data_IF_487892392448
#
_entry.id   IF_487892392448
#
_cell.length_a   1.000
_cell.length_b   1.000
_cell.length_c   1.000
_cell.angle_alpha   90.00
_cell.angle_beta   90.00
_cell.angle_gamma   90.00
#
_symmetry.space_group_name_H-M   'P 1'
#
loop_
_entity.id
_entity.type
_entity.pdbx_description
1 polymer ?
#
# COMPACT_ATOMS: atom_id res chain seq x y z
N UNK A 1 23.87 26.81 3.97
CA UNK A 1 23.55 25.69 2.96
C UNK A 1 23.94 24.31 3.68
N UNK A 2 22.98 23.72 3.27
CA UNK A 2 23.35 22.00 3.75
C UNK A 2 23.80 21.40 2.80
N UNK A 3 24.88 20.75 2.41
CA UNK A 3 25.19 19.92 1.54
C UNK A 3 24.59 18.87 1.28
N UNK A 4 23.83 19.20 0.05
CA UNK A 4 22.93 17.83 -0.24
C UNK A 4 24.21 16.49 -1.80
N UNK A 5 24.78 16.95 -1.94
CA UNK A 5 25.96 16.94 -2.48
C UNK A 5 25.90 14.92 -2.02
N UNK A 6 25.67 14.63 -1.34
CA UNK A 6 25.50 12.86 -1.14
C UNK A 6 24.39 12.34 -1.34
N UNK A 7 23.41 12.99 -1.73
CA UNK A 7 21.93 12.81 -1.97
C UNK A 7 21.49 12.67 -3.34
N UNK A 8 22.55 13.47 -4.24
CA UNK A 8 22.00 13.47 -5.88
C UNK A 8 21.51 12.36 -6.83
N UNK A 9 22.19 11.12 -6.27
CA UNK A 9 21.70 9.79 -6.88
C UNK A 9 21.26 8.94 -6.39
N UNK A 10 20.64 9.24 -4.98
CA UNK A 10 19.49 8.56 -4.04
C UNK A 10 18.35 8.55 -4.75
N UNK A 11 17.67 7.95 -5.33
CA UNK A 11 16.36 7.77 -5.77
C UNK A 11 15.40 7.38 -4.76
N UNK A 12 14.93 8.29 -4.42
CA UNK A 12 13.52 8.03 -3.69
C UNK A 12 12.40 7.79 -4.24
N UNK A 13 11.62 6.55 -3.96
CA UNK A 13 10.07 6.49 -4.34
C UNK A 13 8.93 6.95 -3.74
N UNK A 14 8.20 7.81 -4.06
CA UNK A 14 7.18 7.95 -2.52
C UNK A 14 5.46 7.15 -3.50
N UNK A 15 4.97 6.42 -2.78
CA UNK A 15 4.06 5.89 -3.11
C UNK A 15 2.97 6.23 -1.92
N UNK A 16 1.36 5.99 -2.10
CA UNK A 16 0.43 5.80 -1.46
C UNK A 16 -0.40 5.07 -1.49
N UNK A 17 -0.77 4.53 -0.28
CA UNK A 17 -1.60 3.16 -0.73
C UNK A 17 -2.79 2.95 0.56
N UNK A 18 -3.81 2.70 -0.78
CA UNK A 18 -5.28 2.28 0.88
C UNK A 18 -5.38 1.17 1.02
N UNK A 19 -5.54 0.88 2.39
CA UNK A 19 -6.48 -0.41 2.58
C UNK A 19 -8.12 0.50 3.05
N UNK A 20 -8.97 -0.15 1.75
CA UNK A 20 -10.64 0.25 1.98
C UNK A 20 -11.36 -0.93 2.46
N UNK A 21 -11.92 -0.15 3.20
CA UNK A 21 -12.84 -0.77 4.39
C UNK A 21 -14.48 -0.39 4.26
N UNK A 22 -15.38 -1.24 4.16
CA UNK A 22 -16.64 -1.37 4.81
C UNK A 22 -16.79 -2.60 5.24
N UNK A 23 -17.66 -1.94 6.64
CA UNK A 23 -17.69 -2.79 7.79
C UNK A 23 -16.01 -3.09 8.16
N UNK A 24 -16.65 -4.82 8.40
CA UNK A 24 -15.30 -5.87 8.69
C UNK A 24 -14.74 -6.78 7.19
N UNK A 25 -14.60 -5.75 6.48
CA UNK A 25 -14.26 -6.41 4.80
C UNK A 25 -13.28 -5.18 4.33
N UNK A 26 -11.86 -5.75 3.62
CA UNK A 26 -11.23 -4.50 3.24
C UNK A 26 -11.12 -5.13 1.76
N UNK A 27 -11.39 -4.12 0.56
CA UNK A 27 -10.98 -4.09 -0.47
C UNK A 27 -9.60 -4.30 -1.20
N UNK A 28 -9.68 -5.43 -1.93
CA UNK A 28 -8.16 -5.63 -2.08
C UNK A 28 -8.37 -5.72 -3.59
N UNK A 29 -7.03 -5.42 -4.27
CA UNK A 29 -7.04 -5.33 -6.10
C UNK A 29 -5.92 -6.62 -5.88
N UNK A 30 -6.79 -8.06 -6.54
CA UNK A 30 -6.30 -9.66 -7.25
C UNK A 30 -5.01 -9.07 -8.29
N UNK A 31 -3.94 -8.63 -8.03
CA UNK A 31 -3.19 -8.26 -9.45
C UNK A 31 -3.37 -9.22 -10.72
N UNK A 32 -3.55 -9.10 -12.14
CA UNK A 32 -3.52 -10.29 -12.79
C UNK A 32 -2.41 -10.66 -12.93
N UNK A 33 -2.54 -11.86 -13.72
CA UNK A 33 -1.16 -12.71 -13.84
C UNK A 33 -0.25 -12.61 -15.06
N UNK A 34 -0.62 -11.17 -15.70
CA UNK A 34 0.21 -10.83 -16.95
C UNK A 34 1.25 -9.88 -16.64
N UNK A 35 1.26 -9.35 -14.94
CA UNK A 35 2.03 -8.27 -14.44
C UNK A 35 3.30 -9.02 -14.17
N UNK A 36 4.28 -7.87 -14.23
CA UNK A 36 5.50 -8.02 -14.06
C UNK A 36 6.46 -8.44 -12.34
N UNK A 37 5.43 -7.60 -11.83
CA UNK A 37 5.24 -7.77 -9.83
C UNK A 37 4.22 -8.22 -9.42
N UNK A 38 4.39 -9.74 -9.03
CA UNK A 38 3.59 -9.95 -7.83
C UNK A 38 2.26 -10.33 -8.71
N UNK A 39 2.42 -11.25 -9.85
CA UNK A 39 0.98 -11.35 -10.67
C UNK A 39 0.32 -12.56 -9.88
N UNK A 40 -1.22 -12.51 -9.71
CA UNK A 40 -1.78 -13.14 -8.96
C UNK A 40 -2.04 -12.78 -7.24
N UNK A 41 -1.33 -11.73 -7.13
CA UNK A 41 -1.39 -11.33 -5.76
C UNK A 41 -2.18 -10.59 -5.03
N UNK A 42 -2.38 -10.48 -3.93
CA UNK A 42 -3.19 -9.39 -3.35
C UNK A 42 -2.61 -8.08 -2.97
N UNK A 43 -3.14 -7.02 -3.43
CA UNK A 43 -2.59 -5.90 -3.02
C UNK A 43 -3.39 -4.69 -2.26
N UNK A 44 -3.39 -3.73 -1.82
CA UNK A 44 -4.14 -2.28 -1.02
C UNK A 44 -4.06 -1.64 -2.99
N UNK A 45 -4.86 -0.78 -2.69
CA UNK A 45 -5.13 0.38 -4.06
C UNK A 45 -3.93 1.59 -4.19
N UNK A 46 -3.62 1.89 -4.77
CA UNK A 46 -2.65 3.06 -4.65
C UNK A 46 -1.69 2.79 -6.03
N UNK A 47 -0.52 3.81 -5.73
CA UNK A 47 0.73 4.46 -6.88
C UNK A 47 1.56 5.37 -6.62
N UNK A 48 2.55 5.60 -7.30
CA UNK A 48 3.38 6.57 -7.01
C UNK A 48 2.58 7.95 -7.02
N UNK A 49 3.63 8.64 -5.94
CA UNK A 49 2.69 10.49 -6.09
C UNK A 49 4.05 10.87 -7.13
N UNK A 50 2.87 11.38 -7.76
CA UNK A 50 3.46 12.47 -8.98
C UNK A 50 3.98 13.49 -8.82
N UNK A 51 4.75 14.47 -9.45
CA UNK A 51 5.97 15.79 -9.04
C UNK A 51 4.77 16.83 -8.58
N UNK A 52 5.05 17.46 -7.80
CA UNK A 52 4.15 18.48 -6.96
C UNK A 52 2.54 18.40 -6.86
N UNK A 53 2.59 17.19 -6.45
CA UNK A 53 1.48 16.02 -5.73
C UNK A 53 1.23 16.08 -4.26
N UNK A 54 0.19 16.45 -3.93
CA UNK A 54 0.22 16.22 -2.27
C UNK A 54 0.12 14.32 -2.03
N UNK A 55 0.61 14.00 -1.10
CA UNK A 55 -0.10 12.45 -0.80
C UNK A 55 -1.49 12.60 -0.18
N UNK A 56 -2.28 13.35 0.05
CA UNK A 56 -3.97 13.17 -0.21
C UNK A 56 -4.47 13.26 -1.59
N UNK A 57 -3.85 14.02 -2.62
CA UNK A 57 -4.39 14.11 -3.65
C UNK A 57 -4.00 12.49 -5.21
N UNK A 58 -2.75 12.32 -4.59
CA UNK A 58 -2.32 11.04 -4.80
C UNK A 58 -3.22 10.04 -4.64
N UNK A 59 -3.49 10.03 -3.50
CA UNK A 59 -4.87 9.07 -2.74
C UNK A 59 -5.87 8.63 -3.73
N UNK A 60 -6.57 10.16 -3.44
CA UNK A 60 -7.70 10.32 -3.89
C UNK A 60 -7.86 10.04 -5.57
N UNK A 61 -6.69 10.18 -6.27
CA UNK A 61 -6.39 10.00 -7.57
C UNK A 61 -6.23 8.57 -7.98
N UNK A 62 -5.30 7.58 -7.57
CA UNK A 62 -5.21 6.62 -7.61
C UNK A 62 -6.58 5.74 -7.41
N UNK A 63 -7.22 5.75 -6.04
CA UNK A 63 -8.39 5.31 -5.73
C UNK A 63 -9.31 5.37 -6.55
N UNK A 64 -9.22 6.33 -7.32
CA UNK A 64 -10.37 7.18 -8.56
C UNK A 64 -10.02 6.51 -9.92
N UNK A 65 -9.02 6.19 -9.83
CA UNK A 65 -8.60 5.75 -11.56
C UNK A 65 -8.39 4.01 -11.64
N UNK A 66 -8.40 3.58 -10.32
CA UNK A 66 -8.30 2.15 -9.99
C UNK A 66 -9.90 1.56 -9.50
N UNK A 67 -10.83 2.38 -8.83
CA UNK A 67 -11.75 1.15 -8.70
C UNK A 67 -13.03 2.22 -9.04
N UNK A 68 -12.92 3.52 -8.76
CA UNK A 68 -13.99 4.68 -9.84
C UNK A 68 -14.94 5.40 -8.92
N UNK A 69 -14.11 5.00 -6.89
CA UNK A 69 -15.01 5.73 -6.11
C UNK A 69 -14.12 6.55 -6.12
N UNK A 70 -15.32 7.81 -5.01
CA UNK A 70 -14.81 9.24 -4.88
C UNK A 70 -15.74 10.05 -3.70
N UNK A 71 -16.77 8.95 -3.45
CA UNK A 71 -17.34 9.03 -1.42
C UNK A 71 -16.50 8.10 -0.48
N UNK A 72 -16.10 8.87 0.30
CA UNK A 72 -15.63 8.70 1.55
C UNK A 72 -16.23 8.95 2.90
N UNK A 73 -16.35 8.10 3.91
CA UNK A 73 -16.82 8.37 4.99
C UNK A 73 -15.94 9.31 6.14
N UNK A 74 -14.34 8.64 5.64
CA UNK A 74 -13.15 8.69 6.79
C UNK A 74 -12.21 8.23 5.59
N UNK A 75 -10.46 9.02 5.85
CA UNK A 75 -9.95 9.02 5.26
C UNK A 75 -8.66 9.30 6.38
N UNK A 76 -7.38 8.16 6.49
CA UNK A 76 -6.50 8.65 8.23
C UNK A 76 -5.12 7.67 7.36
N UNK A 77 -4.09 8.34 8.02
CA UNK A 77 -2.51 7.59 7.58
C UNK A 77 -2.68 6.66 8.99
N UNK A 78 -2.26 5.51 8.73
CA UNK A 78 -2.01 4.53 9.53
C UNK A 78 -0.42 4.29 9.57
N UNK A 79 0.59 4.23 8.38
CA UNK A 79 1.62 3.53 8.27
C UNK A 79 2.02 4.56 7.55
N UNK A 80 3.91 4.21 7.70
CA UNK A 80 4.90 4.68 6.98
C UNK A 80 5.77 3.96 7.01
N UNK A 81 6.18 3.45 5.92
CA UNK A 81 7.20 2.74 5.77
C UNK A 81 8.61 2.79 4.65
N UNK A 82 9.89 2.39 4.76
CA UNK A 82 10.65 2.58 4.47
C UNK A 82 10.92 1.03 4.04
N UNK A 83 11.60 1.02 2.42
CA UNK A 83 12.11 0.08 1.72
C UNK A 83 12.92 -0.08 0.81
N UNK A 84 14.25 -0.23 1.74
CA UNK A 84 15.50 0.14 0.31
C UNK A 84 15.78 -1.50 -0.24
N UNK A 85 15.27 -0.87 -1.59
CA UNK A 85 15.52 -1.67 -2.87
C UNK A 85 16.43 -1.99 -3.91
N UNK A 86 17.39 -2.28 -3.15
CA UNK A 86 19.24 -2.37 -4.05
C UNK A 86 19.18 -2.72 -5.28
N UNK A 87 18.03 -3.81 -5.99
CA UNK A 87 17.79 -4.48 -7.03
C UNK A 87 17.54 -2.99 -8.45
N UNK A 88 17.22 -2.03 -7.84
CA UNK A 88 16.70 -0.71 -8.71
C UNK A 88 17.38 0.27 -8.70
N UNK A 89 18.37 0.43 -7.29
CA UNK A 89 19.08 1.56 -6.65
C UNK A 89 18.05 2.14 -5.86
N UNK A 90 17.11 2.81 -5.42
CA UNK A 90 16.26 2.88 -5.10
C UNK A 90 15.83 3.04 -3.64
N UNK A 91 14.88 3.73 -2.89
CA UNK A 91 14.43 3.22 -1.57
C UNK A 91 12.95 3.80 -1.84
N UNK A 92 11.92 3.39 -1.25
CA UNK A 92 10.53 3.36 -1.43
C UNK A 92 9.93 3.90 -0.14
N UNK A 93 9.49 4.70 -0.34
CA UNK A 93 8.62 5.53 0.91
C UNK A 93 7.32 5.40 0.70
N UNK A 94 6.55 4.09 1.62
CA UNK A 94 5.12 4.51 1.03
C UNK A 94 4.37 4.69 2.55
N UNK A 95 3.19 5.93 2.10
CA UNK A 95 2.11 6.31 3.02
C UNK A 95 0.80 5.48 2.67
N UNK A 96 0.39 4.38 4.01
CA UNK A 96 -0.93 4.07 4.32
C UNK A 96 -1.60 4.45 4.66
N UNK A 97 -3.04 4.74 4.18
CA UNK A 97 -4.27 5.30 4.40
C UNK A 97 -5.27 4.29 4.63
N UNK A 98 -5.82 4.44 6.06
CA UNK A 98 -7.68 3.27 6.25
C UNK A 98 -8.31 4.22 5.53
N UNK A 99 -8.95 4.15 4.72
CA UNK A 99 -10.22 4.78 3.89
C UNK A 99 -11.25 3.83 3.97
N UNK A 100 -12.50 4.37 4.75
CA UNK A 100 -13.83 3.78 5.17
C UNK A 100 -14.54 4.42 4.13
N UNK A 101 -15.79 3.52 4.07
CA UNK A 101 -17.01 3.31 2.74
C UNK A 101 -18.03 3.18 4.13
N UNK A 102 -19.18 3.58 3.24
CA UNK A 102 -20.68 3.19 3.55
C UNK A 102 -21.23 1.54 2.90
N UNK A 103 -20.79 1.53 1.81
CA UNK A 103 -21.32 0.06 1.39
C UNK A 103 -20.61 -0.56 0.57
N UNK A 104 -20.64 -1.72 0.47
CA UNK A 104 -19.36 -2.09 -0.68
C UNK A 104 -20.05 -1.78 -1.70
N UNK A 105 -19.18 -2.23 -2.78
CA UNK A 105 -19.36 -1.92 -4.24
C UNK A 105 -18.63 -2.48 -5.15
N UNK A 106 -19.61 -2.69 -6.37
CA UNK A 106 -18.95 -3.60 -7.51
C UNK A 106 -17.95 -3.27 -8.28
N UNK A 107 -16.24 -3.59 -7.99
CA UNK A 107 -15.52 -2.56 -8.55
C UNK A 107 -15.01 -3.52 -10.16
N UNK A 108 -15.03 -2.86 -11.26
CA UNK A 108 -14.72 -3.58 -12.28
C UNK A 108 -13.56 -3.83 -12.40
N UNK A 109 -13.16 -4.98 -13.22
CA UNK A 109 -11.85 -5.14 -13.50
C UNK A 109 -11.29 -4.15 -14.37
N UNK A 110 -10.03 -4.24 -14.21
CA UNK A 110 -9.21 -3.20 -14.66
C UNK A 110 -7.79 -4.28 -15.84
N UNK A 111 -6.90 -3.75 -16.49
CA UNK A 111 -5.82 -4.46 -16.75
C UNK A 111 -4.90 -4.62 -15.60
N UNK A 112 -4.80 -4.15 -14.58
CA UNK A 112 -4.32 -4.28 -13.33
C UNK A 112 -4.71 -5.76 -12.79
N UNK A 113 -5.60 -5.88 -12.15
CA UNK A 113 -6.47 -6.75 -12.63
C UNK A 113 -8.22 -6.74 -11.93
N UNK A 114 -8.29 -7.88 -11.00
CA UNK A 114 -9.97 -8.06 -10.55
C UNK A 114 -10.02 -7.89 -8.56
N UNK A 115 -11.08 -7.01 -8.14
CA UNK A 115 -11.30 -6.72 -6.91
C UNK A 115 -11.90 -7.70 -6.29
N UNK A 116 -11.62 -7.76 -4.95
CA UNK A 116 -12.11 -8.46 -3.78
C UNK A 116 -12.40 -7.63 -2.45
N UNK A 117 -13.64 -8.10 -2.31
CA UNK A 117 -14.22 -7.89 -0.39
C UNK A 117 -13.65 -8.79 0.25
N UNK A 118 -12.57 -8.85 1.13
CA UNK A 118 -11.63 -9.82 1.65
C UNK A 118 -12.01 -9.60 3.67
N UNK A 119 -12.39 -10.98 3.65
CA UNK A 119 -12.39 -10.53 5.22
C UNK A 119 -10.83 -10.54 5.90
N UNK A 120 -10.82 -10.45 6.58
CA UNK A 120 -9.28 -10.49 7.58
C UNK A 120 -8.52 -11.10 7.62
N UNK A 121 -9.77 -12.31 8.66
CA UNK A 121 -9.53 -13.52 9.06
C UNK A 121 -8.89 -14.61 7.83
N UNK A 122 -9.01 -14.58 6.42
CA UNK A 122 -8.69 -15.63 5.48
C UNK A 122 -7.49 -14.78 4.57
N UNK A 123 -6.68 -13.64 5.42
CA UNK A 123 -5.61 -12.70 5.09
C UNK A 123 -4.33 -13.70 4.58
N UNK A 124 -3.91 -14.71 5.50
CA UNK A 124 -2.87 -15.18 5.75
C UNK A 124 -3.09 -16.49 4.37
N UNK A 125 -4.49 -17.03 4.05
CA UNK A 125 -4.26 -17.81 3.28
C UNK A 125 -4.10 -17.28 1.47
N UNK A 126 -4.06 -15.78 1.91
CA UNK A 126 -3.85 -15.09 0.67
C UNK A 126 -2.71 -15.27 -0.07
N UNK A 127 -2.24 -15.13 -1.22
CA UNK A 127 -0.70 -14.60 -1.61
C UNK A 127 -1.19 -13.35 -1.58
N UNK A 128 -0.40 -12.69 -0.32
CA UNK A 128 0.16 -10.84 -0.18
C UNK A 128 1.33 -11.02 0.26
N UNK A 129 2.04 -9.47 -0.21
CA UNK A 129 2.83 -9.03 0.39
C UNK A 129 2.91 -9.41 1.71
N UNK A 130 3.95 -9.66 2.23
CA UNK A 130 4.15 -9.87 4.39
C UNK A 130 3.76 -8.87 4.91
N UNK A 131 3.91 -7.35 4.37
CA UNK A 131 3.53 -6.45 5.16
C UNK A 131 2.20 -6.23 5.13
N UNK A 132 1.54 -6.17 3.69
CA UNK A 132 -0.02 -6.07 4.03
C UNK A 132 -0.89 -7.26 5.12
N UNK A 133 -0.49 -8.38 4.81
CA UNK A 133 -0.67 -9.38 5.70
C UNK A 133 -0.59 -9.13 7.13
N UNK A 134 0.41 -8.36 7.68
CA UNK A 134 0.66 -7.54 8.77
C UNK A 134 -0.30 -6.43 9.38
N UNK A 135 -0.24 -5.73 8.14
CA UNK A 135 -1.35 -4.42 8.24
C UNK A 135 -2.81 -4.30 8.91
N UNK A 136 -3.15 -5.57 8.23
CA UNK A 136 -4.63 -5.86 8.37
C UNK A 136 -5.04 -6.83 9.77
N UNK A 137 -3.85 -7.23 9.84
CA UNK A 137 -4.09 -8.24 11.17
C UNK A 137 -3.98 -7.11 12.29
N UNK A 138 -2.66 -6.29 12.56
CA UNK A 138 -2.73 -5.19 13.29
C UNK A 138 -3.82 -4.43 13.60
N UNK A 139 -4.57 -3.62 12.36
CA UNK A 139 -5.75 -2.82 12.10
C UNK A 139 -6.90 -3.62 12.35
N UNK A 140 -7.23 -5.24 12.28
CA UNK A 140 -8.37 -5.67 13.00
C UNK A 140 -8.46 -5.88 14.22
N UNK A 141 -7.18 -5.99 14.84
CA UNK A 141 -7.35 -5.96 16.47
C UNK A 141 -7.11 -4.87 17.21
N UNK A 142 -6.14 -3.91 16.67
CA UNK A 142 -6.22 -2.01 16.98
C UNK A 142 -6.67 -0.87 15.86
N UNK A 143 -8.02 -0.65 15.51
CA UNK A 143 -8.13 -0.10 14.37
C UNK A 143 -7.33 1.58 14.57
N UNK A 144 -7.03 1.82 15.50
CA UNK A 144 -6.50 2.97 15.74
C UNK A 144 -4.98 3.06 15.32
N UNK A 145 -4.51 1.85 15.31
CA UNK A 145 -2.78 2.04 15.59
C UNK A 145 -2.36 2.42 14.43
N UNK A 146 -0.65 2.99 14.91
CA UNK A 146 -0.08 4.08 13.51
C UNK A 146 1.34 3.05 13.93
N UNK A 147 2.08 2.70 12.77
CA UNK A 147 2.82 1.61 11.96
C UNK A 147 3.88 2.49 11.51
N UNK A 148 4.95 2.07 12.12
CA UNK A 148 6.31 2.65 11.16
C UNK A 148 7.19 1.84 11.10
N UNK A 149 7.29 1.27 10.10
CA UNK A 149 8.01 0.02 9.06
C UNK A 149 9.27 0.25 8.66
N UNK A 150 10.18 -1.09 8.68
CA UNK A 150 11.66 -0.62 7.66
C UNK A 150 11.43 -1.85 7.21
N UNK A 151 11.61 -2.26 5.67
CA UNK A 151 11.79 -3.52 5.54
C UNK A 151 13.10 -3.71 4.30
N UNK A 152 14.45 -4.22 4.62
CA UNK A 152 14.88 -4.08 3.95
C UNK A 152 15.54 -5.20 3.13
N UNK A 153 15.81 -5.09 1.87
CA UNK A 153 15.86 -6.08 1.01
C UNK A 153 17.41 -6.65 0.25
N UNK A 154 17.74 -7.62 -0.26
CA UNK A 154 18.97 -7.99 -0.72
C UNK A 154 19.28 -7.58 -2.01
N UNK A 155 20.31 -7.63 -2.78
CA UNK A 155 20.29 -7.35 -4.37
C UNK A 155 19.41 -8.07 -5.22
N UNK A 156 18.67 -9.02 -4.92
CA UNK A 156 17.95 -9.85 -5.40
C UNK A 156 16.43 -9.83 -5.27
N UNK A 157 16.06 -8.57 -4.37
CA UNK A 157 15.08 -7.75 -3.80
C UNK A 157 14.77 -9.12 -2.71
N UNK A 158 14.70 -9.85 -1.75
CA UNK A 158 14.40 -10.92 -0.98
C UNK A 158 14.51 -10.24 0.26
N UNK A 159 13.72 -10.14 1.58
CA UNK A 159 13.79 -9.27 2.72
C UNK A 159 14.20 -9.75 2.99
N UNK A 160 14.64 -9.67 4.45
CA UNK A 160 16.64 -9.71 4.84
C UNK A 160 16.17 -9.21 6.48
N UNK A 161 15.50 -8.48 6.32
CA UNK A 161 15.17 -7.21 7.60
C UNK A 161 13.84 -6.79 7.84
N UNK A 162 13.02 -6.85 8.51
CA UNK A 162 11.70 -6.28 8.98
C UNK A 162 11.91 -5.75 10.65
N UNK A 163 11.77 -4.01 10.37
CA UNK A 163 11.65 -3.58 12.10
C UNK A 163 10.19 -3.12 11.85
N UNK A 164 9.32 -3.18 12.95
CA UNK A 164 7.81 -2.53 12.86
C UNK A 164 7.67 -2.02 14.65
N UNK A 165 7.31 -1.00 14.17
CA UNK A 165 7.17 0.03 15.24
C UNK A 165 5.49 0.31 15.63
N UNK A 166 4.92 -0.15 16.25
CA UNK A 166 3.04 0.44 16.26
C UNK A 166 2.80 1.06 17.76
N UNK A 167 2.32 1.81 17.50
CA UNK A 167 1.84 3.13 18.15
C UNK A 167 0.27 3.08 18.45
#
# INVERSE_FOLDING_TARGET
>A
MSDFSKYTDYKTVLSVNALIWCNDKVLMLKRADTKKVDPGFYAGIGGKVEPHESFYNALIREIKEETGLTEFESIRPYSVTQHPYPPTDSEWVNIYFIVKIAKQVEVKPTEDGTFHWIDPKEIDSLPAPTDIKEYIKILSENPNAFIFGFFDHDKNGRLIEKKLKVL
#
